data_IF_875387375519
#
_entry.id   IF_875387375519
#
_cell.length_a   1.000
_cell.length_b   1.000
_cell.length_c   1.000
_cell.angle_alpha   90.00
_cell.angle_beta   90.00
_cell.angle_gamma   90.00
#
_symmetry.space_group_name_H-M   'P 1'
#
loop_
_entity.id
_entity.type
_entity.pdbx_description
1 polymer ?
2 polymer ?
3 non-polymer ?
4 water ?
#
# COMPACT_ATOMS: atom_id res chain seq x y z
N UNK A 1 -0.73 -10.02 17.43
CA UNK A 1 0.06 -8.88 18.00
C UNK A 1 -0.91 -7.80 18.45
N UNK A 2 -0.57 -6.56 18.19
CA UNK A 2 -1.47 -5.46 18.43
C UNK A 2 -1.81 -4.86 17.05
N UNK A 3 -1.38 -5.59 16.03
CA UNK A 3 -1.53 -5.16 14.64
C UNK A 3 -2.97 -4.94 14.23
N UNK A 4 -3.15 -3.98 13.31
CA UNK A 4 -4.44 -3.76 12.73
C UNK A 4 -5.45 -3.06 13.60
N UNK A 5 -5.11 -2.78 14.86
CA UNK A 5 -6.02 -2.03 15.74
C UNK A 5 -5.51 -0.60 15.87
N UNK A 6 -6.26 0.36 15.31
CA UNK A 6 -5.79 1.75 15.30
C UNK A 6 -6.06 2.46 16.61
N UNK A 7 -5.04 3.18 17.12
CA UNK A 7 -5.15 3.94 18.36
C UNK A 7 -6.36 4.86 18.36
N UNK A 8 -6.61 5.56 17.25
CA UNK A 8 -7.69 6.54 17.24
C UNK A 8 -9.02 6.01 16.81
N UNK A 9 -9.10 4.74 16.45
CA UNK A 9 -10.38 4.18 16.04
C UNK A 9 -10.75 2.94 16.85
N UNK A 10 -10.22 1.78 16.46
CA UNK A 10 -10.55 0.54 17.15
C UNK A 10 -10.31 0.60 18.65
N UNK A 11 -9.16 1.11 19.06
CA UNK A 11 -8.84 1.17 20.48
C UNK A 11 -9.87 1.97 21.29
N UNK A 12 -10.48 2.98 20.65
CA UNK A 12 -11.43 3.85 21.34
C UNK A 12 -12.86 3.56 20.96
N UNK A 13 -13.04 2.48 20.19
CA UNK A 13 -14.35 2.06 19.68
C UNK A 13 -15.02 3.13 18.81
N UNK A 14 -14.20 3.82 18.02
CA UNK A 14 -14.67 4.81 17.07
C UNK A 14 -14.51 4.25 15.63
N UNK A 15 -15.45 4.56 14.77
CA UNK A 15 -15.40 4.10 13.39
C UNK A 15 -15.04 5.23 12.48
N UNK A 16 -14.24 4.97 11.45
CA UNK A 16 -13.99 6.02 10.48
C UNK A 16 -15.22 6.18 9.58
N UNK A 17 -15.19 7.18 8.74
CA UNK A 17 -16.35 7.57 7.95
C UNK A 17 -16.77 6.60 6.86
N UNK A 18 -15.91 5.69 6.40
CA UNK A 18 -16.36 4.80 5.32
C UNK A 18 -16.12 3.32 5.61
N UNK A 19 -15.72 2.94 6.82
CA UNK A 19 -15.43 1.51 7.02
C UNK A 19 -16.67 0.66 6.91
N UNK A 20 -17.83 1.25 7.20
CA UNK A 20 -19.12 0.57 7.06
C UNK A 20 -19.30 0.02 5.63
N UNK A 21 -18.83 0.77 4.62
CA UNK A 21 -18.92 0.35 3.22
C UNK A 21 -18.21 -1.00 2.97
N UNK A 22 -17.06 -1.18 3.61
CA UNK A 22 -16.32 -2.42 3.47
C UNK A 22 -17.07 -3.57 4.13
N UNK A 23 -17.47 -3.37 5.39
CA UNK A 23 -18.15 -4.43 6.14
C UNK A 23 -19.49 -4.80 5.50
N UNK A 24 -20.19 -3.85 4.90
CA UNK A 24 -21.46 -4.16 4.26
C UNK A 24 -21.27 -5.00 3.01
N UNK A 25 -20.07 -5.01 2.46
CA UNK A 25 -19.82 -5.79 1.25
C UNK A 25 -19.38 -7.21 1.59
N UNK A 26 -19.07 -7.46 2.86
CA UNK A 26 -18.59 -8.77 3.26
C UNK A 26 -19.74 -9.73 3.52
N UNK A 27 -20.39 -10.13 2.43
CA UNK A 27 -21.54 -11.06 2.38
C UNK A 27 -22.62 -10.47 1.47
N UNK A 31 -4.37 8.87 -5.84
CA UNK A 31 -5.70 8.22 -5.79
C UNK A 31 -6.69 9.06 -6.62
N UNK A 32 -7.37 8.39 -7.54
CA UNK A 32 -8.37 9.03 -8.36
C UNK A 32 -9.77 8.76 -7.78
N UNK A 33 -10.56 9.83 -7.60
CA UNK A 33 -11.92 9.72 -7.07
C UNK A 33 -12.00 9.20 -5.63
N UNK A 34 -10.99 9.52 -4.82
CA UNK A 34 -11.04 9.17 -3.42
C UNK A 34 -11.39 10.39 -2.57
N UNK A 35 -11.16 10.32 -1.27
CA UNK A 35 -11.40 11.47 -0.42
C UNK A 35 -10.29 11.61 0.59
N UNK A 36 -10.26 12.73 1.27
CA UNK A 36 -9.23 12.98 2.27
C UNK A 36 -9.33 11.96 3.38
N UNK A 37 -8.21 11.43 3.79
CA UNK A 37 -8.22 10.52 4.90
C UNK A 37 -8.42 11.28 6.20
N UNK A 38 -8.97 10.61 7.20
CA UNK A 38 -9.07 11.17 8.54
C UNK A 38 -7.72 11.00 9.21
N UNK A 39 -7.42 11.82 10.21
CA UNK A 39 -6.16 11.68 10.90
C UNK A 39 -6.15 10.31 11.61
N UNK A 40 -5.02 9.59 11.48
CA UNK A 40 -4.86 8.29 12.11
C UNK A 40 -5.67 7.15 11.49
N UNK A 41 -6.26 7.38 10.33
CA UNK A 41 -7.09 6.38 9.64
C UNK A 41 -6.25 5.19 9.05
N UNK A 42 -5.00 5.46 8.66
CA UNK A 42 -4.09 4.43 8.12
C UNK A 42 -2.71 4.65 8.75
N UNK A 43 -2.57 4.33 10.05
CA UNK A 43 -1.31 4.54 10.77
C UNK A 43 -0.14 3.66 10.31
N UNK A 44 -0.42 2.72 9.42
CA UNK A 44 0.63 1.87 8.82
C UNK A 44 1.13 2.45 7.48
N UNK A 45 0.53 3.57 7.02
CA UNK A 45 0.94 4.16 5.75
C UNK A 45 2.34 4.75 5.83
N UNK A 46 3.16 4.43 4.84
CA UNK A 46 4.52 4.91 4.78
C UNK A 46 4.76 5.60 3.45
N UNK A 47 5.58 6.64 3.46
CA UNK A 47 5.96 7.33 2.24
C UNK A 47 7.42 6.98 1.91
N UNK A 48 7.66 6.51 0.69
CA UNK A 48 9.04 6.30 0.23
C UNK A 48 9.51 7.60 -0.39
N UNK A 49 10.55 8.17 0.20
CA UNK A 49 10.98 9.50 -0.19
C UNK A 49 12.42 9.49 -0.67
N UNK A 50 12.66 10.06 -1.85
CA UNK A 50 14.01 10.11 -2.37
C UNK A 50 14.77 11.29 -1.74
N UNK A 51 16.03 11.05 -1.42
CA UNK A 51 16.87 12.08 -0.80
C UNK A 51 17.20 13.21 -1.77
N UNK A 52 17.74 12.87 -2.94
CA UNK A 52 18.15 13.91 -3.90
C UNK A 52 17.97 13.47 -5.33
N UNK A 53 17.04 14.08 -6.07
CA UNK A 53 16.16 15.16 -5.58
C UNK A 53 15.12 14.66 -4.54
N UNK A 54 14.60 15.59 -3.74
CA UNK A 54 13.58 15.25 -2.75
C UNK A 54 12.27 15.05 -3.47
N UNK A 55 11.74 13.85 -3.45
CA UNK A 55 10.48 13.60 -4.11
C UNK A 55 9.83 12.34 -3.61
N UNK A 56 8.50 12.29 -3.71
CA UNK A 56 7.75 11.10 -3.35
C UNK A 56 7.99 10.04 -4.42
N UNK A 57 8.45 8.89 -3.98
CA UNK A 57 8.76 7.79 -4.88
C UNK A 57 7.60 6.80 -4.98
N UNK A 58 7.01 6.47 -3.84
CA UNK A 58 6.04 5.39 -3.78
C UNK A 58 5.45 5.35 -2.38
N UNK A 59 4.38 4.56 -2.24
CA UNK A 59 3.83 4.27 -0.93
C UNK A 59 4.44 2.99 -0.38
N UNK A 60 4.10 2.66 0.85
CA UNK A 60 4.62 1.47 1.50
C UNK A 60 3.79 1.26 2.76
N UNK A 61 4.09 0.22 3.52
CA UNK A 61 3.32 -0.03 4.72
C UNK A 61 4.20 -0.55 5.86
N UNK A 62 3.80 -0.23 7.08
CA UNK A 62 4.52 -0.64 8.27
C UNK A 62 3.94 -1.97 8.77
N UNK A 63 4.76 -3.02 8.82
CA UNK A 63 4.23 -4.30 9.28
C UNK A 63 4.83 -4.72 10.64
N UNK A 64 5.85 -4.00 11.10
CA UNK A 64 6.37 -4.17 12.45
C UNK A 64 7.16 -2.93 12.80
N UNK A 65 7.87 -2.93 13.94
CA UNK A 65 8.67 -1.76 14.36
C UNK A 65 9.91 -1.55 13.51
N UNK A 66 10.29 -2.59 12.76
CA UNK A 66 11.53 -2.54 11.99
C UNK A 66 11.32 -2.81 10.51
N UNK A 67 10.12 -3.19 10.09
CA UNK A 67 9.94 -3.66 8.71
C UNK A 67 8.88 -2.94 7.93
N UNK A 68 9.23 -2.58 6.71
CA UNK A 68 8.33 -1.91 5.79
C UNK A 68 8.15 -2.78 4.55
N UNK A 69 6.92 -2.87 4.08
CA UNK A 69 6.62 -3.65 2.90
C UNK A 69 6.25 -2.71 1.72
N UNK A 70 6.76 -3.01 0.52
CA UNK A 70 6.44 -2.22 -0.66
C UNK A 70 6.55 -3.07 -1.94
N UNK A 71 6.34 -2.45 -3.08
CA UNK A 71 6.46 -3.14 -4.36
C UNK A 71 7.91 -3.12 -4.82
N UNK A 72 8.40 -4.26 -5.34
CA UNK A 72 9.78 -4.32 -5.83
C UNK A 72 10.04 -3.28 -6.91
N UNK A 73 9.05 -3.03 -7.76
CA UNK A 73 9.24 -2.11 -8.89
C UNK A 73 9.46 -0.66 -8.44
N UNK A 74 9.17 -0.38 -7.17
CA UNK A 74 9.44 0.95 -6.62
C UNK A 74 10.93 1.15 -6.45
N UNK A 75 11.67 0.02 -6.36
CA UNK A 75 13.09 0.06 -6.14
C UNK A 75 13.88 -0.38 -7.34
N UNK A 76 13.34 -1.33 -8.09
CA UNK A 76 14.08 -1.94 -9.19
C UNK A 76 13.19 -2.12 -10.40
N UNK A 77 13.51 -1.43 -11.47
CA UNK A 77 12.78 -1.57 -12.72
C UNK A 77 13.70 -1.21 -13.86
N UNK A 78 14.56 -2.17 -14.24
CA UNK A 78 15.57 -2.01 -15.32
C UNK A 78 15.11 -1.31 -16.61
N UNK A 79 13.91 -1.60 -17.16
CA UNK A 79 13.44 -0.93 -18.38
C UNK A 79 13.51 0.61 -18.28
N UNK A 80 13.29 1.12 -17.06
CA UNK A 80 13.30 2.57 -16.82
C UNK A 80 14.55 2.99 -16.08
N UNK A 81 15.59 2.17 -16.17
CA UNK A 81 16.83 2.46 -15.50
C UNK A 81 16.62 2.81 -14.03
N UNK A 82 15.71 2.09 -13.38
CA UNK A 82 15.47 2.34 -11.96
C UNK A 82 16.12 1.26 -11.11
N UNK A 83 16.95 1.67 -10.18
CA UNK A 83 17.61 0.74 -9.28
C UNK A 83 18.08 1.48 -8.01
N UNK A 84 17.16 1.65 -7.06
CA UNK A 84 17.49 2.36 -5.82
C UNK A 84 18.10 1.46 -4.77
N UNK A 85 19.05 2.02 -4.04
CA UNK A 85 19.69 1.32 -2.95
C UNK A 85 19.28 1.99 -1.63
N UNK A 86 19.68 1.38 -0.51
CA UNK A 86 19.33 1.86 0.83
C UNK A 86 19.67 3.32 1.04
N UNK A 87 20.80 3.74 0.52
CA UNK A 87 21.27 5.10 0.74
C UNK A 87 20.61 6.13 -0.14
N UNK A 88 19.73 5.70 -1.05
CA UNK A 88 19.04 6.63 -1.91
C UNK A 88 17.72 7.07 -1.31
N UNK A 89 17.28 6.35 -0.29
CA UNK A 89 15.92 6.51 0.17
C UNK A 89 15.77 6.79 1.66
N UNK A 90 14.64 7.41 1.97
CA UNK A 90 14.20 7.63 3.34
C UNK A 90 12.74 7.16 3.47
N UNK A 91 12.37 6.58 4.61
CA UNK A 91 10.97 6.29 4.85
C UNK A 91 10.40 7.32 5.84
N UNK A 92 9.27 7.90 5.49
CA UNK A 92 8.59 8.86 6.33
C UNK A 92 7.30 8.20 6.86
N UNK A 93 7.19 8.10 8.18
CA UNK A 93 6.08 7.39 8.82
C UNK A 93 5.22 8.33 9.69
N UNK A 94 3.91 8.09 9.72
CA UNK A 94 3.00 8.88 10.54
C UNK A 94 2.50 10.15 9.86
N UNK A 95 2.59 10.22 8.52
CA UNK A 95 2.24 11.43 7.80
C UNK A 95 0.79 11.53 7.41
N UNK A 96 0.37 12.77 7.22
CA UNK A 96 -0.95 13.10 6.74
C UNK A 96 -0.79 14.04 5.55
N UNK A 97 -0.10 15.15 5.78
CA UNK A 97 0.19 16.09 4.72
C UNK A 97 1.18 15.47 3.75
N UNK A 98 0.97 15.70 2.46
CA UNK A 98 1.86 15.16 1.43
C UNK A 98 3.23 15.85 1.43
N UNK A 99 3.25 17.18 1.55
CA UNK A 99 4.51 17.92 1.36
C UNK A 99 5.19 18.51 2.62
N UNK A 100 4.45 18.80 3.68
CA UNK A 100 5.08 19.45 4.81
C UNK A 100 5.80 18.48 5.73
N UNK A 101 6.84 18.98 6.37
CA UNK A 101 7.53 18.24 7.38
C UNK A 101 6.72 18.34 8.65
N UNK A 102 6.05 17.26 9.02
CA UNK A 102 5.15 17.28 10.16
C UNK A 102 5.88 17.12 11.49
N UNK A 103 6.40 18.26 11.97
CA UNK A 103 7.16 18.37 13.21
C UNK A 103 6.40 17.76 14.36
N UNK A 104 7.12 16.91 15.11
CA UNK A 104 6.57 16.24 16.30
C UNK A 104 5.58 15.13 15.98
N UNK A 105 5.30 14.87 14.71
CA UNK A 105 4.29 13.87 14.35
C UNK A 105 4.90 12.73 13.54
N UNK A 106 5.49 13.05 12.40
CA UNK A 106 6.09 12.02 11.57
C UNK A 106 7.48 11.63 12.06
N UNK A 107 7.90 10.45 11.68
CA UNK A 107 9.23 9.96 11.98
C UNK A 107 9.90 9.53 10.67
N UNK A 108 11.14 9.97 10.47
CA UNK A 108 11.87 9.63 9.27
C UNK A 108 12.90 8.57 9.61
N UNK A 109 13.08 7.58 8.73
CA UNK A 109 14.07 6.54 9.00
C UNK A 109 14.91 6.25 7.80
N UNK A 110 16.12 5.82 8.08
CA UNK A 110 17.03 5.40 7.06
C UNK A 110 16.92 3.90 6.94
N UNK A 111 17.32 3.39 5.80
CA UNK A 111 17.21 1.97 5.56
C UNK A 111 18.48 1.25 5.84
N UNK A 112 18.34 0.06 6.36
CA UNK A 112 19.48 -0.76 6.60
C UNK A 112 19.66 -1.73 5.45
N UNK A 113 18.58 -2.39 5.05
CA UNK A 113 18.66 -3.38 3.99
C UNK A 113 17.37 -3.46 3.20
N UNK A 114 17.52 -3.69 1.92
CA UNK A 114 16.40 -3.85 1.01
C UNK A 114 16.43 -5.28 0.50
N UNK A 115 15.31 -5.96 0.56
CA UNK A 115 15.19 -7.32 0.07
C UNK A 115 14.11 -7.39 -0.99
N UNK A 116 14.49 -7.82 -2.17
CA UNK A 116 13.54 -7.96 -3.26
C UNK A 116 13.28 -9.45 -3.53
N UNK A 117 12.04 -9.82 -3.85
CA UNK A 117 11.73 -11.22 -4.12
C UNK A 117 12.66 -11.72 -5.23
N UNK A 118 13.38 -12.86 -4.98
CA UNK A 118 14.32 -13.44 -5.95
C UNK A 118 13.70 -13.77 -7.31
N UNK A 119 12.40 -14.03 -7.35
CA UNK A 119 11.74 -14.36 -8.61
C UNK A 119 10.81 -13.27 -9.11
N UNK A 120 11.08 -12.03 -8.69
CA UNK A 120 10.36 -10.85 -9.16
C UNK A 120 10.51 -10.77 -10.69
N UNK A 121 9.38 -10.72 -11.41
CA UNK A 121 9.43 -10.74 -12.88
C UNK A 121 9.21 -9.37 -13.50
N UNK A 122 10.29 -8.58 -13.60
CA UNK A 122 10.21 -7.24 -14.17
C UNK A 122 10.29 -7.27 -15.68
N UNK A 123 10.70 -8.42 -16.21
CA UNK A 123 10.84 -8.55 -17.66
C UNK A 123 9.50 -8.66 -18.36
N UNK A 124 8.56 -9.30 -17.73
CA UNK A 124 7.31 -9.59 -18.40
C UNK A 124 6.06 -8.97 -17.78
N UNK A 125 5.71 -9.39 -16.57
CA UNK A 125 4.40 -9.02 -16.03
C UNK A 125 4.40 -8.52 -14.58
N UNK A 126 5.58 -8.19 -14.03
CA UNK A 126 5.68 -7.75 -12.62
C UNK A 126 5.18 -8.81 -11.65
N UNK A 127 5.32 -10.07 -12.03
CA UNK A 127 4.91 -11.16 -11.15
C UNK A 127 5.78 -11.13 -9.89
N UNK A 128 5.15 -11.34 -8.74
CA UNK A 128 5.87 -11.29 -7.46
C UNK A 128 6.49 -9.89 -7.19
N UNK A 129 5.70 -8.87 -7.43
CA UNK A 129 6.12 -7.48 -7.22
C UNK A 129 6.08 -7.15 -5.71
N UNK A 130 7.10 -7.57 -4.98
CA UNK A 130 7.13 -7.39 -3.54
C UNK A 130 8.57 -7.18 -3.05
N UNK A 131 8.73 -6.35 -2.02
CA UNK A 131 10.03 -6.11 -1.43
C UNK A 131 9.84 -5.72 0.03
N UNK A 132 10.88 -6.04 0.81
CA UNK A 132 10.92 -5.70 2.23
C UNK A 132 12.08 -4.76 2.47
N UNK A 133 11.91 -3.89 3.44
CA UNK A 133 12.95 -2.96 3.79
C UNK A 133 13.11 -2.97 5.29
N UNK A 134 14.33 -3.15 5.74
CA UNK A 134 14.63 -3.16 7.15
C UNK A 134 15.09 -1.77 7.58
N UNK A 135 14.42 -1.22 8.60
CA UNK A 135 14.76 0.12 9.11
C UNK A 135 16.06 0.09 9.91
N UNK A 136 16.83 1.17 9.83
CA UNK A 136 18.09 1.26 10.56
C UNK A 136 17.85 1.11 12.07
N UNK A 137 16.83 1.82 12.55
CA UNK A 137 16.44 1.75 13.96
C UNK A 137 14.95 1.58 14.06
N UNK A 138 14.50 0.84 15.06
CA UNK A 138 13.06 0.58 15.29
C UNK A 138 12.29 1.88 15.42
N UNK A 139 11.06 1.90 14.94
CA UNK A 139 10.24 3.09 15.03
C UNK A 139 9.31 2.96 16.24
N UNK A 140 9.10 4.06 16.95
CA UNK A 140 8.22 4.06 18.09
C UNK A 140 6.79 4.27 17.63
N UNK A 141 5.89 3.43 18.11
CA UNK A 141 4.48 3.55 17.76
C UNK A 141 3.86 4.73 18.48
N UNK A 142 2.74 5.19 17.95
CA UNK A 142 2.05 6.33 18.50
C UNK A 142 0.62 6.31 17.96
N UNK A 143 -0.11 7.40 18.17
CA UNK A 143 -1.47 7.49 17.67
C UNK A 143 -1.52 7.50 16.13
N UNK A 144 -0.40 7.92 15.53
CA UNK A 144 -0.31 8.11 14.09
C UNK A 144 0.53 7.05 13.40
N UNK A 145 1.18 6.21 14.18
CA UNK A 145 2.09 5.18 13.66
C UNK A 145 1.76 3.83 14.33
N UNK A 146 1.36 2.87 13.53
CA UNK A 146 0.93 1.57 14.03
C UNK A 146 0.96 0.54 12.88
N UNK A 147 1.47 -0.68 13.12
CA UNK A 147 1.55 -1.71 12.08
C UNK A 147 0.22 -2.37 11.70
N UNK A 148 0.13 -2.76 10.43
CA UNK A 148 -1.01 -3.49 9.91
C UNK A 148 -0.71 -4.98 10.02
N UNK A 149 -1.73 -5.80 10.05
CA UNK A 149 -1.52 -7.24 10.14
C UNK A 149 -1.30 -7.85 8.77
N UNK A 150 -0.57 -8.96 8.73
CA UNK A 150 -0.45 -9.74 7.48
C UNK A 150 -1.45 -10.86 7.57
N UNK A 151 -2.11 -11.22 6.46
CA UNK A 151 -3.13 -12.26 6.48
C UNK A 151 -2.58 -13.66 6.70
N UNK A 152 -3.41 -14.49 7.31
CA UNK A 152 -3.16 -15.91 7.43
C UNK A 152 -4.04 -16.60 6.40
N UNK A 153 -3.82 -17.89 6.16
CA UNK A 153 -4.57 -18.61 5.12
C UNK A 153 -6.07 -18.45 5.27
N UNK A 154 -6.54 -18.57 6.49
CA UNK A 154 -7.96 -18.51 6.77
C UNK A 154 -8.54 -17.12 6.50
N UNK A 155 -7.78 -16.07 6.84
CA UNK A 155 -8.26 -14.70 6.60
C UNK A 155 -8.28 -14.40 5.08
N UNK A 156 -7.25 -14.85 4.37
CA UNK A 156 -7.22 -14.66 2.93
C UNK A 156 -8.38 -15.36 2.28
N UNK A 157 -8.61 -16.59 2.68
CA UNK A 157 -9.68 -17.40 2.09
C UNK A 157 -11.08 -16.76 2.21
N UNK A 158 -11.44 -16.28 3.40
CA UNK A 158 -12.77 -15.71 3.58
C UNK A 158 -12.91 -14.26 3.09
N UNK A 159 -11.82 -13.50 3.01
CA UNK A 159 -11.93 -12.10 2.61
C UNK A 159 -11.64 -11.82 1.15
N UNK A 160 -10.73 -12.57 0.55
CA UNK A 160 -10.38 -12.34 -0.85
C UNK A 160 -11.42 -12.94 -1.79
N UNK A 161 -12.56 -12.27 -1.88
CA UNK A 161 -13.63 -12.74 -2.72
C UNK A 161 -14.19 -11.59 -3.55
N UNK A 162 -14.51 -11.89 -4.81
CA UNK A 162 -15.04 -10.89 -5.74
C UNK A 162 -16.24 -10.16 -5.14
N UNK A 163 -16.26 -8.85 -5.27
CA UNK A 163 -17.36 -8.07 -4.73
C UNK A 163 -17.07 -7.47 -3.35
N UNK A 164 -16.19 -8.13 -2.58
CA UNK A 164 -15.77 -7.60 -1.28
C UNK A 164 -14.87 -6.41 -1.52
N UNK A 165 -15.05 -5.37 -0.73
CA UNK A 165 -14.28 -4.15 -0.90
C UNK A 165 -13.08 -4.07 0.01
N UNK A 166 -12.01 -3.57 -0.55
CA UNK A 166 -10.84 -3.28 0.20
C UNK A 166 -10.56 -1.78 0.10
N UNK A 167 -9.48 -1.33 0.73
CA UNK A 167 -9.17 0.07 0.77
C UNK A 167 -7.75 0.33 0.34
N UNK A 168 -7.59 1.37 -0.47
CA UNK A 168 -6.27 1.80 -0.94
C UNK A 168 -6.02 3.24 -0.48
N UNK A 169 -4.81 3.53 -0.08
CA UNK A 169 -4.50 4.89 0.36
C UNK A 169 -3.20 5.35 -0.25
N UNK A 170 -3.06 6.65 -0.42
CA UNK A 170 -1.81 7.15 -0.95
C UNK A 170 -1.83 8.64 -1.28
N UNK A 171 -0.65 9.17 -1.56
CA UNK A 171 -0.50 10.57 -1.88
C UNK A 171 -0.27 10.78 -3.37
N UNK A 172 -0.67 9.80 -4.16
CA UNK A 172 -0.48 9.89 -5.61
C UNK A 172 -1.41 10.89 -6.29
N UNK A 173 -1.22 11.05 -7.59
CA UNK A 173 -1.99 12.00 -8.36
C UNK A 173 -3.46 11.71 -8.34
N UNK A 174 -4.22 12.76 -8.55
CA UNK A 174 -5.68 12.70 -8.50
C UNK A 174 -6.31 12.43 -9.85
N UNK A 175 -5.51 12.48 -10.90
CA UNK A 175 -6.01 12.25 -12.25
C UNK A 175 -4.87 11.68 -13.05
N UNK A 176 -5.20 10.91 -14.07
CA UNK A 176 -4.15 10.35 -14.92
C UNK A 176 -3.50 11.47 -15.71
N UNK A 177 -4.36 12.37 -16.16
CA UNK A 177 -3.98 13.47 -17.00
C UNK A 177 -3.50 14.68 -16.17
N UNK A 185 -4.24 17.51 -9.88
CA UNK A 185 -2.79 17.39 -9.62
C UNK A 185 -2.51 16.40 -8.52
N UNK A 186 -1.81 16.85 -7.49
CA UNK A 186 -1.54 16.03 -6.34
C UNK A 186 -2.32 16.55 -5.14
N UNK A 187 -2.72 15.65 -4.23
CA UNK A 187 -3.50 16.03 -3.05
C UNK A 187 -2.65 16.76 -2.02
N UNK A 188 -3.29 17.45 -1.11
CA UNK A 188 -2.54 18.07 -0.04
C UNK A 188 -2.39 17.08 1.11
N UNK A 189 -3.38 16.21 1.27
CA UNK A 189 -3.34 15.23 2.34
C UNK A 189 -3.59 13.84 1.77
N UNK A 190 -3.30 12.84 2.59
CA UNK A 190 -3.49 11.45 2.23
C UNK A 190 -4.93 11.21 1.75
N UNK A 191 -5.05 10.47 0.66
CA UNK A 191 -6.36 10.16 0.09
C UNK A 191 -6.71 8.70 0.36
N UNK A 192 -7.98 8.41 0.33
CA UNK A 192 -8.45 7.07 0.56
C UNK A 192 -9.58 6.75 -0.44
N UNK A 193 -9.62 5.50 -0.90
CA UNK A 193 -10.69 5.04 -1.76
C UNK A 193 -10.98 3.55 -1.51
N UNK A 194 -12.24 3.18 -1.53
CA UNK A 194 -12.68 1.80 -1.28
C UNK A 194 -13.07 1.18 -2.60
N UNK A 195 -12.52 0.01 -2.89
CA UNK A 195 -12.73 -0.62 -4.21
C UNK A 195 -13.05 -2.10 -4.08
N UNK A 196 -13.97 -2.62 -4.90
CA UNK A 196 -14.34 -4.04 -4.86
C UNK A 196 -13.32 -4.94 -5.60
N UNK A 197 -13.11 -6.14 -5.08
CA UNK A 197 -12.25 -7.12 -5.73
C UNK A 197 -13.00 -7.68 -6.94
N UNK A 198 -12.31 -7.92 -8.04
CA UNK A 198 -12.96 -8.35 -9.27
C UNK A 198 -12.66 -9.82 -9.63
N UNK A 199 -13.61 -10.46 -10.28
CA UNK A 199 -13.48 -11.85 -10.71
C UNK A 199 -12.25 -12.02 -11.60
N UNK A 200 -11.46 -13.05 -11.35
CA UNK A 200 -10.23 -13.29 -12.12
C UNK A 200 -10.45 -13.24 -13.65
N UNK A 201 -11.54 -13.85 -14.19
CA UNK A 201 -11.82 -13.83 -15.64
C UNK A 201 -11.91 -12.42 -16.17
N UNK A 202 -12.62 -11.59 -15.43
CA UNK A 202 -12.80 -10.20 -15.82
C UNK A 202 -11.44 -9.51 -15.81
N UNK A 203 -10.62 -9.83 -14.82
CA UNK A 203 -9.29 -9.23 -14.77
C UNK A 203 -8.46 -9.65 -16.00
N UNK A 204 -8.46 -10.96 -16.32
CA UNK A 204 -7.68 -11.49 -17.46
C UNK A 204 -8.15 -10.87 -18.80
N UNK A 205 -9.46 -10.76 -18.96
CA UNK A 205 -10.04 -10.25 -20.19
C UNK A 205 -9.93 -8.73 -20.36
N UNK A 206 -9.29 -8.04 -19.42
CA UNK A 206 -9.19 -6.59 -19.53
C UNK A 206 -7.81 -6.18 -20.00
N UNK A 207 -6.93 -7.13 -20.20
CA UNK A 207 -5.57 -6.78 -20.49
C UNK A 207 -4.91 -7.82 -21.36
N UNK A 208 -3.81 -7.45 -22.02
CA UNK A 208 -3.04 -8.38 -22.84
C UNK A 208 -1.90 -8.96 -22.00
N UNK A 209 -1.67 -8.35 -20.82
CA UNK A 209 -0.60 -8.81 -19.90
C UNK A 209 -0.98 -10.18 -19.31
N UNK A 210 -0.01 -11.07 -19.21
CA UNK A 210 -0.27 -12.38 -18.62
C UNK A 210 -0.35 -12.27 -17.09
N UNK A 211 -1.51 -12.52 -16.53
CA UNK A 211 -1.66 -12.39 -15.10
C UNK A 211 -1.51 -13.75 -14.38
N UNK A 212 -0.91 -13.71 -13.20
CA UNK A 212 -0.59 -14.91 -12.46
C UNK A 212 -1.40 -15.00 -11.18
N UNK A 213 -1.24 -16.09 -10.44
CA UNK A 213 -1.96 -16.26 -9.16
C UNK A 213 -1.37 -15.39 -8.07
N UNK A 214 -0.26 -14.72 -8.35
CA UNK A 214 0.35 -13.82 -7.38
C UNK A 214 -0.18 -12.40 -7.50
N UNK A 215 -1.25 -12.23 -8.27
CA UNK A 215 -1.89 -10.92 -8.45
C UNK A 215 -3.38 -11.09 -8.33
N UNK A 216 -4.05 -9.99 -8.04
CA UNK A 216 -5.49 -9.93 -8.10
C UNK A 216 -5.82 -8.51 -8.56
N UNK A 217 -7.01 -8.30 -9.13
CA UNK A 217 -7.38 -6.95 -9.56
C UNK A 217 -8.59 -6.47 -8.83
N UNK A 218 -8.77 -5.16 -8.80
CA UNK A 218 -9.87 -4.54 -8.09
C UNK A 218 -10.28 -3.26 -8.80
N UNK A 219 -11.51 -2.85 -8.59
CA UNK A 219 -11.99 -1.62 -9.20
C UNK A 219 -13.40 -1.79 -9.66
N UNK A 220 -14.10 -0.70 -9.93
CA UNK A 220 -15.47 -0.83 -10.40
C UNK A 220 -15.51 -1.13 -11.89
N UNK A 221 -16.51 -1.91 -12.29
CA UNK A 221 -16.75 -2.21 -13.70
C UNK A 221 -17.46 -1.02 -14.29
N UNK A 222 -17.26 -0.74 -15.58
CA UNK A 222 -17.88 0.43 -16.26
C UNK A 222 -19.35 0.69 -15.89
N UNK A 223 -20.11 -0.38 -15.72
CA UNK A 223 -21.55 -0.27 -15.45
C UNK A 223 -21.89 0.07 -13.99
N UNK A 224 -20.95 -0.12 -13.07
CA UNK A 224 -21.24 0.04 -11.65
C UNK A 224 -21.47 1.47 -11.20
N UNK A 225 -21.25 2.45 -12.06
CA UNK A 225 -21.53 3.81 -11.66
C UNK A 225 -20.43 4.48 -10.84
N UNK A 226 -19.89 3.78 -9.85
CA UNK A 226 -18.81 4.36 -9.05
C UNK A 226 -17.48 4.13 -9.76
N UNK A 227 -16.43 4.83 -9.32
CA UNK A 227 -15.10 4.64 -9.90
C UNK A 227 -14.00 4.86 -8.87
N UNK A 228 -12.77 4.88 -9.33
CA UNK A 228 -11.67 5.09 -8.43
C UNK A 228 -10.51 4.19 -8.75
N UNK A 229 -9.31 4.60 -8.40
CA UNK A 229 -8.15 3.81 -8.69
C UNK A 229 -6.92 4.44 -8.07
N UNK A 230 -5.86 3.68 -7.98
CA UNK A 230 -4.59 4.23 -7.60
C UNK A 230 -3.99 4.92 -8.84
N UNK A 231 -3.06 5.82 -8.63
CA UNK A 231 -2.44 6.51 -9.74
C UNK A 231 -0.97 6.79 -9.41
N UNK A 232 -0.30 7.59 -10.22
CA UNK A 232 1.13 7.80 -10.04
C UNK A 232 1.47 8.35 -8.66
N UNK A 233 2.34 7.64 -7.96
CA UNK A 233 2.71 8.05 -6.63
C UNK A 233 2.11 7.15 -5.57
N UNK A 234 1.16 6.30 -6.00
CA UNK A 234 0.45 5.34 -5.12
C UNK A 234 1.07 3.94 -5.09
N UNK A 235 1.85 3.62 -6.09
CA UNK A 235 2.52 2.30 -6.17
C UNK A 235 3.21 1.92 -4.87
N UNK A 236 3.18 0.63 -4.54
CA UNK A 236 3.83 0.15 -3.33
C UNK A 236 2.96 0.27 -2.09
N UNK A 237 1.89 1.07 -2.17
CA UNK A 237 1.01 1.28 -1.02
C UNK A 237 0.13 0.08 -0.70
N UNK A 238 -0.52 0.08 0.46
CA UNK A 238 -1.38 -1.04 0.91
C UNK A 238 -2.82 -1.09 0.39
N UNK A 239 -3.26 -2.30 0.07
CA UNK A 239 -4.69 -2.56 -0.16
C UNK A 239 -5.13 -3.32 1.09
N UNK A 240 -5.98 -2.73 1.92
CA UNK A 240 -6.34 -3.40 3.18
C UNK A 240 -7.81 -3.74 3.28
N UNK A 241 -8.10 -4.71 4.12
CA UNK A 241 -9.49 -5.06 4.40
C UNK A 241 -9.67 -5.19 5.92
N UNK A 242 -10.86 -4.95 6.42
CA UNK A 242 -11.07 -5.09 7.85
C UNK A 242 -11.82 -6.38 8.14
N UNK A 243 -11.22 -7.26 8.93
CA UNK A 243 -11.87 -8.53 9.22
C UNK A 243 -13.09 -8.34 10.09
N UNK A 244 -14.24 -8.89 9.66
CA UNK A 244 -15.47 -8.80 10.43
C UNK A 244 -15.44 -9.75 11.65
N UNK A 245 -14.43 -10.63 11.72
CA UNK A 245 -14.29 -11.62 12.79
C UNK A 245 -13.57 -11.09 14.02
N UNK A 246 -12.46 -10.40 13.82
CA UNK A 246 -11.70 -9.87 14.94
C UNK A 246 -11.49 -8.37 14.86
N UNK A 247 -12.06 -7.75 13.81
CA UNK A 247 -12.04 -6.29 13.61
C UNK A 247 -10.65 -5.69 13.45
N UNK A 248 -9.71 -6.48 13.00
CA UNK A 248 -8.39 -5.97 12.74
C UNK A 248 -8.24 -5.71 11.25
N UNK A 249 -7.32 -4.82 10.91
CA UNK A 249 -7.02 -4.52 9.51
C UNK A 249 -5.90 -5.37 9.01
N UNK A 250 -6.12 -5.97 7.85
CA UNK A 250 -5.15 -6.85 7.21
C UNK A 250 -4.74 -6.30 5.86
N UNK A 251 -3.45 -6.34 5.56
CA UNK A 251 -3.00 -5.92 4.24
C UNK A 251 -3.10 -7.10 3.26
N UNK A 252 -4.07 -7.05 2.36
CA UNK A 252 -4.26 -8.12 1.39
C UNK A 252 -3.45 -7.91 0.13
N UNK A 253 -3.18 -6.65 -0.24
CA UNK A 253 -2.48 -6.38 -1.48
C UNK A 253 -1.51 -5.22 -1.45
N UNK A 254 -0.70 -5.14 -2.50
CA UNK A 254 0.25 -4.02 -2.71
C UNK A 254 -0.07 -3.40 -4.07
N UNK A 255 -0.23 -2.07 -4.14
CA UNK A 255 -0.47 -1.40 -5.41
C UNK A 255 0.69 -1.75 -6.37
N UNK A 256 0.37 -2.46 -7.44
CA UNK A 256 1.40 -2.94 -8.33
C UNK A 256 1.38 -2.28 -9.70
N UNK A 257 0.35 -2.52 -10.49
CA UNK A 257 0.31 -1.94 -11.83
C UNK A 257 -1.10 -1.75 -12.32
N UNK A 258 -1.21 -0.93 -13.33
CA UNK A 258 -2.50 -0.63 -13.92
C UNK A 258 -2.26 0.18 -15.17
N UNK A 259 -3.06 -0.03 -16.16
CA UNK A 259 -2.88 0.68 -17.43
C UNK A 259 -3.63 2.00 -17.37
N UNK A 260 -2.88 3.04 -17.02
CA UNK A 260 -3.49 4.34 -16.80
C UNK A 260 -4.04 4.42 -15.38
N UNK A 261 -4.95 5.35 -15.14
CA UNK A 261 -5.59 5.48 -13.84
C UNK A 261 -7.05 5.71 -14.04
N UNK A 262 -7.86 4.82 -13.48
CA UNK A 262 -9.30 4.94 -13.50
C UNK A 262 -9.90 4.98 -14.92
N UNK A 263 -9.36 4.19 -15.82
CA UNK A 263 -9.92 4.11 -17.16
C UNK A 263 -11.05 3.11 -17.19
N UNK A 264 -12.12 3.41 -17.92
CA UNK A 264 -13.24 2.46 -18.03
C UNK A 264 -12.75 1.16 -18.65
N UNK A 265 -13.14 0.04 -18.05
CA UNK A 265 -12.76 -1.26 -18.59
C UNK A 265 -11.39 -1.74 -18.16
N UNK A 266 -10.66 -0.93 -17.41
CA UNK A 266 -9.37 -1.35 -16.90
C UNK A 266 -9.46 -1.47 -15.38
N UNK A 267 -8.61 -2.30 -14.78
CA UNK A 267 -8.64 -2.50 -13.35
C UNK A 267 -7.28 -2.32 -12.74
N UNK A 268 -7.23 -2.15 -11.45
CA UNK A 268 -5.95 -2.05 -10.80
C UNK A 268 -5.46 -3.42 -10.44
N UNK A 269 -4.16 -3.67 -10.61
CA UNK A 269 -3.61 -4.95 -10.22
C UNK A 269 -2.76 -4.83 -8.97
N UNK A 270 -2.89 -5.84 -8.10
CA UNK A 270 -2.26 -5.81 -6.80
C UNK A 270 -1.47 -7.07 -6.53
N UNK A 271 -0.33 -6.94 -5.89
CA UNK A 271 0.43 -8.13 -5.46
C UNK A 271 -0.35 -8.88 -4.37
N UNK A 272 -0.45 -10.19 -4.50
CA UNK A 272 -1.21 -11.02 -3.55
C UNK A 272 -0.32 -11.33 -2.36
N UNK A 273 -0.49 -10.59 -1.28
CA UNK A 273 0.42 -10.68 -0.13
C UNK A 273 0.46 -12.08 0.50
N UNK A 274 -0.70 -12.68 0.69
CA UNK A 274 -0.72 -13.99 1.31
C UNK A 274 0.06 -15.05 0.50
N UNK A 275 -0.08 -15.06 -0.82
CA UNK A 275 0.63 -16.05 -1.66
C UNK A 275 2.11 -15.92 -1.48
N UNK A 276 2.60 -14.73 -1.09
CA UNK A 276 4.04 -14.51 -0.93
C UNK A 276 4.45 -14.40 0.55
N UNK A 277 3.53 -14.75 1.44
CA UNK A 277 3.75 -14.65 2.90
C UNK A 277 4.92 -15.51 3.37
N UNK A 278 5.06 -16.70 2.78
CA UNK A 278 6.14 -17.62 3.15
C UNK A 278 7.52 -16.97 2.94
N UNK A 279 7.69 -16.27 1.81
CA UNK A 279 8.92 -15.55 1.55
C UNK A 279 9.11 -14.43 2.57
N UNK A 280 8.01 -13.72 2.90
CA UNK A 280 8.06 -12.65 3.91
C UNK A 280 8.59 -13.18 5.24
N UNK A 281 8.02 -14.30 5.69
CA UNK A 281 8.43 -14.91 6.96
C UNK A 281 9.90 -15.34 6.91
N UNK A 282 10.32 -15.90 5.79
CA UNK A 282 11.73 -16.32 5.64
C UNK A 282 12.70 -15.16 5.85
N UNK A 283 12.49 -14.06 5.13
CA UNK A 283 13.38 -12.90 5.23
C UNK A 283 13.47 -12.39 6.66
N UNK A 284 12.35 -12.20 7.26
CA UNK A 284 12.32 -11.67 8.60
C UNK A 284 12.91 -12.66 9.60
N UNK A 285 12.57 -13.93 9.47
CA UNK A 285 13.11 -14.93 10.38
C UNK A 285 14.61 -15.12 10.18
N UNK A 286 15.08 -14.84 8.96
CA UNK A 286 16.48 -15.04 8.62
C UNK A 286 17.34 -13.79 8.81
N UNK A 287 16.73 -12.61 8.79
CA UNK A 287 17.49 -11.36 8.87
C UNK A 287 16.95 -10.40 9.95
N UNK B 1 7.92 20.26 -1.72
CA UNK B 1 8.26 19.54 -0.46
C UNK B 1 9.00 20.44 0.50
N UNK B 2 8.55 20.46 1.75
CA UNK B 2 9.21 21.23 2.78
C UNK B 2 10.52 20.52 3.13
N UNK B 3 11.57 21.30 3.29
CA UNK B 3 12.87 20.74 3.62
C UNK B 3 12.78 19.91 4.89
N UNK B 4 13.37 18.73 4.87
CA UNK B 4 13.37 17.89 6.04
C UNK B 4 14.65 18.15 6.83
N UNK B 5 14.71 17.74 8.11
CA UNK B 5 15.89 17.94 8.96
C UNK B 5 17.19 17.46 8.30
N UNK B 6 18.18 18.33 8.32
CA UNK B 6 19.48 18.06 7.68
C UNK B 6 20.10 16.73 8.10
N UNK B 7 19.73 16.24 9.27
CA UNK B 7 20.29 15.00 9.78
C UNK B 7 19.75 13.75 9.06
N UNK B 8 19.44 13.87 7.77
CA UNK B 8 18.93 12.74 7.00
C UNK B 8 19.45 12.80 5.57
N UNK B 9 19.68 14.03 5.09
CA UNK B 9 20.17 14.23 3.74
C UNK B 9 21.69 14.32 3.72
X LIG C 1 3.06 1.75 -11.30
X LIG C 1 2.61 3.11 -10.84
X LIG C 1 4.93 5.04 -9.93
X LIG C 1 5.10 6.02 -8.85
X LIG C 1 5.67 7.39 -9.23
X LIG C 1 4.57 3.77 -9.57
X LIG C 1 5.37 2.85 -9.45
X LIG C 1 3.68 1.56 -12.51
X LIG C 1 3.99 2.47 -13.29
X LIG C 1 5.76 -0.81 -14.31
X LIG C 1 4.70 -0.32 -15.27
X LIG C 1 3.56 -0.07 -14.33
X LIG C 1 3.95 0.13 -12.92
X LIG C 1 5.45 -0.20 -12.98
X LIG C 1 1.88 -0.24 -16.12
X LIG C 1 2.28 -0.02 -14.69
X LIG C 1 2.81 -0.91 -18.56
X LIG C 1 1.81 0.04 -19.00
X LIG C 1 4.14 -0.89 -19.15
X LIG C 1 4.10 -4.02 -18.49
X LIG C 1 2.82 -3.66 -18.04
X LIG C 1 2.06 -2.58 -18.73
X LIG C 1 2.32 -4.27 -16.90
X LIG C 1 3.08 -5.20 -16.21
X LIG C 1 4.34 -5.54 -16.67
X LIG C 1 4.85 -4.95 -17.81
X LIG C 1 1.39 0.21 -13.87
X LIG C 1 4.15 -1.34 -16.22
X LIG C 1 3.02 -0.73 -16.90
X LIG C 1 5.87 8.30 -8.02
X LIG C 1 5.38 9.73 -8.24
X LIG C 1 1.08 3.28 -10.92
X LIG C 1 0.62 3.51 -12.40
X LIG C 1 -0.89 3.86 -12.43
X LIG C 1 -1.69 2.68 -11.80
X LIG C 1 -3.13 2.95 -11.85
X LIG C 1 -1.21 2.43 -10.33
X LIG C 1 0.30 2.09 -10.31
X LIG C 1 3.12 3.46 -9.40
X LIG C 1 2.54 4.68 -8.80
X LIG C 1 3.11 1.03 -10.63
X LIG C 1 -3.71 2.61 -11.13
X LIG C 1 -3.49 3.40 -12.65
#
# INVERSE_FOLDING_TARGET
ADCGLRPLFEKKSLEDKTERELLESYIDGRIVEGSDAEIGMSPWQVMLFRKSPQELLCGASLISDRWVLTAAHCLLYPPWDKNFTENDLLVRIGKHSRTRYERNIEKISMLEKIYIHPRYNWRENLDRDIALMKLKKPVAFSDYIHPVCLPDRETAASLLQAGYKGRVTGWGNLKETWTANVGKGQPSVLQVVNLPIVERPVCKDSTRIRITDNMFCAGYKPDEGKRGDACEGDSGGPFVMKSPFNNRWYQMGIVSWGEGCDRDGKYGFYTHVFRLKKWIQKVIDQF
FEAIPAEYL
110 N1 C1 O3 C10 C11 C9 O2 C14 O4 C17 C18 N3 C15 C16 C21 C20 S1 O6 O7 C24 C23 C22 C26 C27 C28 C29 O5 C19 N4 C12 C13 C2 C4 C5 C6 N2 C7 C8 C3 O1 HN1 HD21 HD22
#
